data_IF_672825732894
#
_entry.id   IF_672825732894
#
_cell.length_a   1.000
_cell.length_b   1.000
_cell.length_c   1.000
_cell.angle_alpha   90.00
_cell.angle_beta   90.00
_cell.angle_gamma   90.00
#
_symmetry.space_group_name_H-M   'P 1'
#
loop_
_entity.id
_entity.type
_entity.pdbx_description
1 polymer ?
#
# COMPACT_ATOMS: atom_id res chain seq x y z
N UNK A 1 -13.38 11.75 38.91
CA UNK A 1 -11.65 12.89 38.76
C UNK A 1 -10.85 11.56 37.97
N UNK A 2 -11.22 11.61 36.67
CA UNK A 2 -10.42 10.85 35.92
C UNK A 2 -8.71 11.63 35.95
N UNK A 3 -7.64 10.53 36.72
CA UNK A 3 -6.33 11.13 36.28
C UNK A 3 -5.68 11.22 34.78
N UNK A 4 -5.32 12.90 34.56
CA UNK A 4 -4.45 12.81 33.84
C UNK A 4 -3.40 11.70 33.67
N UNK A 5 -3.46 11.29 32.34
CA UNK A 5 -1.56 10.71 32.97
C UNK A 5 -0.67 11.41 32.11
N UNK A 6 0.18 12.43 33.00
CA UNK A 6 0.99 13.02 32.73
C UNK A 6 1.98 11.97 31.59
N UNK A 7 2.15 12.37 30.40
CA UNK A 7 2.52 11.23 29.63
C UNK A 7 4.19 12.05 29.41
N UNK A 8 4.94 11.72 30.11
CA UNK A 8 6.41 12.33 30.36
C UNK A 8 7.34 11.91 28.91
N UNK A 9 6.77 12.37 27.94
CA UNK A 9 7.18 12.60 26.53
C UNK A 9 7.30 13.89 26.46
N UNK A 10 8.56 13.91 26.20
CA UNK A 10 9.53 15.03 25.69
C UNK A 10 9.64 15.88 24.41
N UNK A 11 8.89 16.70 23.74
CA UNK A 11 9.20 16.99 22.58
C UNK A 11 10.43 17.72 22.67
N UNK A 12 10.90 17.29 21.11
CA UNK A 12 12.26 17.91 20.06
C UNK A 12 11.79 17.83 19.08
N UNK A 13 12.39 19.41 18.77
CA UNK A 13 12.60 19.63 17.53
C UNK A 13 13.53 19.30 16.90
N UNK A 14 13.51 18.68 15.67
CA UNK A 14 14.60 18.44 14.75
C UNK A 14 15.00 19.94 14.46
N UNK A 15 15.83 20.59 14.15
CA UNK A 15 16.62 21.53 13.46
C UNK A 15 17.34 21.38 12.80
N UNK A 16 16.81 21.45 11.24
CA UNK A 16 18.36 21.20 10.46
C UNK A 16 19.14 22.51 10.03
N UNK A 17 20.11 22.46 9.41
CA UNK A 17 21.29 23.45 9.40
C UNK A 17 20.29 25.00 9.13
N UNK A 18 20.77 26.05 9.84
CA UNK A 18 19.37 27.33 9.48
C UNK A 18 20.51 27.89 8.00
N UNK A 19 21.75 27.94 7.49
CA UNK A 19 21.63 28.05 6.15
C UNK A 19 21.27 27.30 5.27
N UNK A 20 20.72 25.43 5.10
CA UNK A 20 19.93 25.07 3.96
C UNK A 20 18.68 25.35 4.03
N UNK A 21 18.23 25.36 5.52
CA UNK A 21 16.86 26.25 5.75
C UNK A 21 16.79 28.07 4.84
N UNK A 22 17.82 28.39 4.86
CA UNK A 22 17.55 29.74 4.39
C UNK A 22 17.31 29.80 3.10
N UNK A 23 18.63 28.91 2.67
CA UNK A 23 18.78 28.47 1.04
C UNK A 23 17.72 28.20 0.19
N UNK A 24 16.85 27.08 1.09
CA UNK A 24 15.89 26.65 0.35
C UNK A 24 14.35 27.50 0.18
N UNK A 25 14.30 27.96 1.83
CA UNK A 25 13.38 29.38 1.60
C UNK A 25 13.50 30.53 0.75
N UNK A 26 14.68 30.49 0.38
CA UNK A 26 15.00 32.16 -0.67
C UNK A 26 14.65 31.12 -1.77
N UNK A 27 15.14 30.07 -2.78
CA UNK A 27 15.48 29.71 -3.48
C UNK A 27 13.86 29.08 -4.38
N UNK A 28 13.58 28.32 -3.35
CA UNK A 28 11.81 27.97 -3.37
C UNK A 28 10.54 28.82 -3.15
N UNK A 29 10.84 29.88 -2.93
CA UNK A 29 9.86 30.63 -2.03
C UNK A 29 9.00 30.45 -1.27
N UNK A 30 9.65 29.38 -0.32
CA UNK A 30 8.37 28.92 0.65
C UNK A 30 8.84 29.53 1.57
N UNK A 31 8.23 29.25 3.12
CA UNK A 31 8.12 29.53 4.42
C UNK A 31 9.18 28.55 5.13
N UNK A 32 9.99 29.74 5.99
CA UNK A 32 11.39 28.56 6.89
C UNK A 32 10.88 27.37 7.29
N UNK A 33 9.63 27.57 7.69
CA UNK A 33 9.00 26.00 8.38
C UNK A 33 8.73 25.34 7.21
N UNK A 34 8.33 25.36 6.09
CA UNK A 34 8.66 24.20 4.91
C UNK A 34 9.85 24.37 5.05
N UNK A 35 10.94 25.28 4.71
CA UNK A 35 12.10 24.97 4.29
C UNK A 35 13.07 24.08 5.58
N UNK A 36 12.20 24.03 6.69
CA UNK A 36 12.96 23.17 7.79
C UNK A 36 12.33 21.88 7.77
N UNK A 37 11.07 21.64 7.41
CA UNK A 37 10.35 20.17 6.93
C UNK A 37 11.00 19.78 5.74
N UNK A 38 11.14 20.20 4.50
CA UNK A 38 12.07 19.60 3.35
C UNK A 38 13.88 19.06 3.90
N UNK A 39 14.32 19.86 4.65
CA UNK A 39 15.44 19.89 5.27
C UNK A 39 15.65 18.37 6.06
N UNK A 40 14.79 18.24 6.99
CA UNK A 40 14.76 17.47 7.27
C UNK A 40 13.87 15.66 7.11
N UNK A 41 13.36 16.11 5.47
CA UNK A 41 13.27 14.91 5.13
C UNK A 41 14.64 14.48 4.56
N UNK A 42 15.83 15.20 4.33
CA UNK A 42 17.08 15.00 3.85
C UNK A 42 17.03 15.49 2.50
N UNK A 43 15.85 16.66 2.00
CA UNK A 43 16.23 16.99 0.56
C UNK A 43 17.14 18.09 1.03
N UNK A 44 18.35 17.61 -0.21
CA UNK A 44 19.42 19.01 -0.14
C UNK A 44 19.39 19.72 -1.81
N UNK A 45 19.42 18.56 -2.54
CA UNK A 45 19.71 18.94 -4.10
C UNK A 45 18.14 19.75 -4.76
N UNK A 46 18.05 20.63 -4.96
CA UNK A 46 17.63 21.54 -5.48
C UNK A 46 16.60 20.97 -6.79
N UNK A 47 16.93 20.01 -7.84
CA UNK A 47 16.05 18.93 -8.15
C UNK A 47 15.11 18.21 -7.46
N UNK A 48 15.77 17.31 -6.43
CA UNK A 48 14.26 16.59 -5.62
C UNK A 48 13.66 17.52 -4.91
N UNK A 49 13.80 19.07 -4.44
CA UNK A 49 13.26 19.66 -4.02
C UNK A 49 11.96 19.84 -4.80
N UNK A 50 12.14 20.29 -5.73
CA UNK A 50 11.40 21.09 -7.46
C UNK A 50 10.27 20.05 -7.46
N UNK A 51 11.22 19.01 -7.59
CA UNK A 51 10.17 17.26 -7.91
C UNK A 51 9.11 17.14 -6.56
N UNK A 52 9.61 17.17 -5.45
CA UNK A 52 8.88 17.11 -4.17
C UNK A 52 7.75 17.98 -4.60
N UNK A 53 8.31 19.10 -4.16
CA UNK A 53 7.49 20.75 -4.32
C UNK A 53 6.17 20.52 -5.11
N UNK A 54 6.45 20.18 -6.81
CA UNK A 54 5.60 20.58 -7.97
C UNK A 54 5.99 19.23 -8.58
N UNK A 55 5.29 17.84 -8.06
CA UNK A 55 5.58 16.94 -8.69
C UNK A 55 4.97 17.01 -10.21
N UNK A 56 5.63 15.70 -11.15
CA UNK A 56 4.70 15.78 -12.63
C UNK A 56 4.15 14.70 -13.18
N UNK A 57 3.44 14.20 -14.03
CA UNK A 57 3.45 12.84 -14.15
C UNK A 57 4.42 12.44 -14.75
N UNK A 58 5.47 13.12 -15.57
CA UNK A 58 7.06 12.88 -15.83
C UNK A 58 7.86 12.37 -14.73
N UNK A 59 7.53 12.57 -13.68
CA UNK A 59 8.21 12.17 -12.59
C UNK A 59 8.05 10.98 -11.85
N UNK A 60 7.12 10.15 -12.21
CA UNK A 60 6.69 8.82 -11.79
C UNK A 60 7.72 7.94 -12.54
N UNK A 61 8.33 6.94 -11.13
CA UNK A 61 9.12 5.90 -11.68
C UNK A 61 8.64 4.87 -12.70
N UNK A 62 9.13 4.24 -13.25
CA UNK A 62 8.73 2.68 -13.94
C UNK A 62 8.62 2.07 -12.74
N UNK A 63 7.05 1.51 -12.94
CA UNK A 63 5.90 0.73 -11.67
C UNK A 63 7.00 -0.76 -12.17
N UNK A 64 8.16 -1.25 -12.82
CA UNK A 64 8.28 -2.34 -12.58
C UNK A 64 10.00 -2.48 -12.29
N UNK A 65 9.87 -1.04 -11.12
CA UNK A 65 11.03 -1.05 -10.63
C UNK A 65 10.59 -1.04 -8.90
N UNK A 66 8.92 -1.39 -8.94
CA UNK A 66 8.85 -2.21 -7.33
C UNK A 66 9.33 -3.76 -7.45
N UNK A 67 9.55 -4.39 -5.99
CA UNK A 67 9.83 -5.83 -6.25
C UNK A 67 8.69 -6.73 -6.44
N UNK A 68 8.75 -7.80 -7.31
CA UNK A 68 7.54 -8.67 -7.61
C UNK A 68 6.83 -8.03 -8.56
N UNK A 69 7.50 -6.92 -9.28
CA UNK A 69 5.79 -6.28 -10.30
C UNK A 69 5.98 -7.13 -11.28
N UNK A 70 6.52 -7.63 -12.24
CA UNK A 70 6.90 -8.33 -13.35
C UNK A 70 6.28 -10.59 -12.21
N UNK A 71 6.60 -10.49 -11.68
CA UNK A 71 5.40 -12.05 -11.02
C UNK A 71 4.29 -11.51 -11.01
N UNK A 72 3.72 -10.35 -10.39
CA UNK A 72 2.26 -10.05 -10.44
C UNK A 72 1.56 -9.64 -11.78
N UNK A 73 1.84 -8.89 -12.35
CA UNK A 73 1.51 -8.91 -13.68
C UNK A 73 1.41 -10.21 -14.56
N UNK A 74 2.37 -10.97 -14.40
CA UNK A 74 2.28 -12.47 -14.99
C UNK A 74 1.27 -13.17 -14.58
N UNK A 75 1.00 -13.47 -13.47
CA UNK A 75 -0.24 -13.99 -12.44
C UNK A 75 -1.68 -13.22 -13.22
N UNK A 76 -1.24 -11.92 -12.69
CA UNK A 76 -2.99 -11.62 -13.03
C UNK A 76 -3.29 -11.75 -14.96
N UNK A 77 -2.28 -11.61 -15.62
CA UNK A 77 -2.65 -11.81 -17.26
C UNK A 77 -2.90 -13.49 -17.12
N UNK A 78 -1.74 -13.90 -16.63
CA UNK A 78 -2.79 -15.77 -16.52
C UNK A 78 -4.02 -15.71 -16.18
N UNK A 79 -4.27 -15.35 -15.26
CA UNK A 79 -5.72 -15.10 -14.58
C UNK A 79 -6.72 -14.69 -15.54
N UNK A 80 -6.39 -13.53 -16.30
CA UNK A 80 -7.06 -13.37 -17.34
C UNK A 80 -7.21 -13.83 -18.92
N UNK A 81 -6.26 -14.56 -18.82
CA UNK A 81 -6.43 -15.60 -20.29
C UNK A 81 -7.06 -16.73 -20.14
N UNK A 82 -6.96 -17.41 -18.66
CA UNK A 82 -7.53 -18.31 -18.40
C UNK A 82 -9.35 -18.02 -17.44
N UNK A 83 -9.57 -17.08 -17.45
CA UNK A 83 -10.91 -16.98 -17.04
C UNK A 83 -11.12 -17.25 -15.78
N UNK A 84 -10.19 -17.08 -14.42
CA UNK A 84 -10.12 -17.60 -13.39
C UNK A 84 -10.99 -16.64 -12.59
N UNK A 85 -11.78 -17.56 -10.97
CA UNK A 85 -11.99 -16.67 -10.42
C UNK A 85 -11.45 -15.93 -9.75
N UNK A 86 -11.49 -14.43 -9.34
CA UNK A 86 -10.46 -13.40 -8.45
C UNK A 86 -11.04 -12.71 -7.63
N UNK A 87 -10.54 -12.45 -6.17
CA UNK A 87 -11.03 -12.21 -5.13
C UNK A 87 -10.30 -10.75 -5.28
N UNK A 88 -11.19 -9.49 -5.11
CA UNK A 88 -10.25 -8.31 -4.48
C UNK A 88 -10.16 -8.09 -3.54
N UNK A 89 -9.31 -8.40 -2.49
CA UNK A 89 -9.55 -7.82 -0.97
C UNK A 89 -8.89 -6.70 -0.33
N UNK A 90 -9.38 -5.98 -0.07
CA UNK A 90 -9.48 -4.08 0.16
C UNK A 90 -9.24 -3.81 1.47
N UNK A 91 -9.18 -2.77 1.65
CA UNK A 91 -9.21 -2.25 3.17
C UNK A 91 -10.72 -1.68 3.49
N UNK A 92 -11.02 -1.45 4.53
CA UNK A 92 -12.14 -0.30 4.79
C UNK A 92 -12.64 0.74 4.40
N UNK A 93 -11.12 1.62 4.37
CA UNK A 93 -10.93 3.11 4.63
C UNK A 93 -10.81 3.35 2.97
N UNK A 94 -10.50 5.05 2.50
CA UNK A 94 -10.90 5.30 1.58
C UNK A 94 -9.81 4.92 0.44
N UNK A 95 -8.76 4.58 0.67
CA UNK A 95 -7.81 3.79 0.22
C UNK A 95 -7.48 2.29 -0.74
N UNK A 96 -8.16 1.65 0.39
CA UNK A 96 -8.37 0.45 -0.08
C UNK A 96 -9.99 0.09 -0.83
N UNK A 97 -10.84 1.17 -0.52
CA UNK A 97 -12.35 0.98 -1.47
C UNK A 97 -12.05 2.13 -2.64
N UNK A 98 -11.38 2.51 -2.93
CA UNK A 98 -10.85 3.02 -4.47
C UNK A 98 -9.56 2.39 -4.52
N UNK A 99 -8.77 2.17 -4.43
CA UNK A 99 -8.14 0.92 -4.92
C UNK A 99 -8.70 -0.15 -5.56
N UNK A 100 -9.52 -0.65 -4.96
CA UNK A 100 -10.32 -1.91 -5.17
C UNK A 100 -11.38 -1.86 -6.50
N UNK A 101 -11.77 -0.59 -6.40
CA UNK A 101 -12.95 -0.14 -7.58
C UNK A 101 -12.42 0.28 -9.09
N UNK A 102 -10.71 0.59 -8.92
CA UNK A 102 -9.43 1.00 -9.63
C UNK A 102 -9.87 -0.56 -10.28
N UNK A 103 -9.23 -1.00 -9.61
CA UNK A 103 -8.76 -2.94 -10.17
C UNK A 103 -9.89 -3.22 -10.57
N UNK A 104 -10.75 -3.50 -9.60
CA UNK A 104 -12.53 -4.14 -10.35
C UNK A 104 -12.46 -4.04 -11.40
N UNK A 105 -12.71 -2.45 -12.15
CA UNK A 105 -13.06 -1.62 -13.10
C UNK A 105 -12.14 -1.90 -14.57
N UNK A 106 -10.84 -1.92 -14.11
CA UNK A 106 -9.92 -2.60 -14.84
C UNK A 106 -9.44 -4.26 -15.61
N UNK A 107 -9.78 -5.13 -14.59
CA UNK A 107 -10.02 -6.13 -14.88
C UNK A 107 -11.39 -6.51 -16.09
N UNK A 108 -12.63 -6.02 -15.20
CA UNK A 108 -13.73 -6.43 -15.87
C UNK A 108 -13.52 -5.69 -17.30
N UNK A 109 -12.74 -4.72 -18.04
CA UNK A 109 -12.87 -4.29 -19.12
C UNK A 109 -11.76 -5.03 -19.71
N UNK A 110 -11.23 -6.05 -19.40
CA UNK A 110 -10.34 -6.84 -19.68
C UNK A 110 -11.35 -8.13 -19.79
N UNK A 111 -12.17 -8.28 -19.40
CA UNK A 111 -13.20 -9.71 -19.52
C UNK A 111 -13.57 -10.25 -18.33
N UNK A 112 -12.46 -10.42 -17.71
CA UNK A 112 -12.67 -10.66 -16.24
C UNK A 112 -13.13 -10.30 -14.54
N UNK A 113 -14.72 -11.06 -14.75
CA UNK A 113 -15.18 -10.80 -13.44
C UNK A 113 -14.48 -11.04 -12.28
N UNK A 114 -14.42 -10.10 -11.05
CA UNK A 114 -14.51 -10.06 -9.63
C UNK A 114 -14.72 -10.22 -8.35
N UNK A 115 -15.01 -10.58 -7.63
CA UNK A 115 -15.45 -10.34 -6.46
C UNK A 115 -14.30 -9.42 -5.22
N UNK A 116 -15.45 -8.60 -4.98
CA UNK A 116 -14.65 -7.59 -3.56
C UNK A 116 -15.10 -7.86 -2.54
N UNK A 117 -14.02 -8.24 -1.38
CA UNK A 117 -13.96 -8.50 -0.01
C UNK A 117 -13.54 -7.37 0.95
N UNK A 118 -14.55 -6.36 1.74
CA UNK A 118 -14.02 -5.49 1.96
C UNK A 118 -14.11 -5.92 3.85
N UNK A 119 -13.09 -5.95 4.70
CA UNK A 119 -13.43 -6.25 6.12
C UNK A 119 -14.56 -5.71 6.83
N UNK A 120 -15.37 -6.03 7.88
CA UNK A 120 -15.85 -4.97 8.40
C UNK A 120 -15.27 -4.55 9.98
N UNK A 121 -15.21 -3.14 9.82
CA UNK A 121 -13.86 -2.69 10.72
C UNK A 121 -14.39 -2.88 12.15
N UNK A 122 -15.54 -3.24 12.22
CA UNK A 122 -16.07 -3.26 13.82
C UNK A 122 -15.95 -5.05 14.31
N UNK A 123 -16.31 -5.88 13.28
CA UNK A 123 -16.09 -7.51 13.57
C UNK A 123 -14.80 -8.21 13.49
N UNK A 124 -14.59 -7.70 12.13
CA UNK A 124 -12.90 -8.36 11.43
C UNK A 124 -12.12 -8.03 11.97
N UNK A 125 -12.33 -6.46 11.86
CA UNK A 125 -10.72 -5.57 11.97
C UNK A 125 -9.68 -5.03 10.87
N UNK A 126 -8.43 -4.94 10.82
CA UNK A 126 -7.88 -4.76 9.87
C UNK A 126 -6.78 -6.07 9.38
N UNK A 127 -6.96 -5.48 8.03
CA UNK A 127 -6.45 -6.49 7.13
C UNK A 127 -6.84 -7.87 6.63
N UNK A 128 -5.94 -8.94 6.36
CA UNK A 128 -6.72 -10.14 6.29
C UNK A 128 -7.19 -11.21 7.59
N UNK A 129 -8.03 -11.61 7.54
CA UNK A 129 -8.66 -12.34 8.01
C UNK A 129 -8.69 -14.36 7.79
N UNK A 130 -8.91 -15.13 9.02
CA UNK A 130 -9.01 -16.26 8.13
C UNK A 130 -10.29 -16.45 7.19
N UNK A 131 -11.67 -15.99 8.62
CA UNK A 131 -13.29 -16.65 7.64
C UNK A 131 -12.80 -16.02 6.48
N UNK A 132 -12.65 -14.64 5.95
CA UNK A 132 -13.10 -14.47 4.54
C UNK A 132 -11.70 -15.38 3.87
N UNK A 133 -10.54 -15.51 3.85
CA UNK A 133 -10.01 -16.50 3.14
C UNK A 133 -10.78 -17.86 2.78
N UNK A 134 -11.11 -18.66 3.83
CA UNK A 134 -12.48 -19.41 3.97
C UNK A 134 -13.47 -19.60 3.02
N UNK A 135 -14.19 -18.15 3.28
CA UNK A 135 -15.63 -17.33 2.45
C UNK A 135 -15.18 -17.68 0.99
N UNK A 136 -13.93 -16.82 0.73
CA UNK A 136 -13.39 -16.93 -0.90
C UNK A 136 -13.14 -18.44 -1.31
N UNK A 137 -12.39 -19.18 -0.49
CA UNK A 137 -12.11 -20.62 -0.89
C UNK A 137 -13.03 -21.15 -1.20
N UNK A 138 -14.43 -21.30 -0.16
CA UNK A 138 -15.61 -22.12 -0.65
C UNK A 138 -16.24 -21.63 -1.81
N UNK A 139 -16.04 -20.16 -1.94
CA UNK A 139 -16.92 -19.53 -3.58
C UNK A 139 -15.99 -19.91 -4.81
N UNK A 140 -14.77 -20.66 -4.28
CA UNK A 140 -13.90 -21.15 -5.20
C UNK A 140 -12.96 -20.16 -6.10
N UNK A 141 -12.43 -19.41 -5.60
CA UNK A 141 -11.22 -18.59 -6.13
C UNK A 141 -9.81 -19.26 -6.50
N UNK A 142 -9.45 -18.72 -7.15
CA UNK A 142 -8.25 -19.16 -7.13
C UNK A 142 -6.74 -18.35 -7.30
N UNK A 143 -7.36 -16.85 -6.85
CA UNK A 143 -6.64 -15.90 -6.87
C UNK A 143 -6.86 -14.91 -6.18
N UNK A 144 -6.46 -13.91 -4.95
CA UNK A 144 -6.80 -13.19 -4.07
C UNK A 144 -5.31 -12.15 -4.78
N UNK A 145 -6.62 -11.00 -5.28
CA UNK A 145 -5.38 -9.69 -5.10
C UNK A 145 -5.56 -8.58 -3.86
N UNK A 146 -4.71 -8.20 -2.83
CA UNK A 146 -4.48 -7.40 -1.62
C UNK A 146 -4.80 -6.70 -2.39
N UNK A 147 -5.19 -5.33 -1.95
CA UNK A 147 -5.35 -3.56 -2.12
C UNK A 147 -4.93 -3.32 -0.64
N UNK A 148 -4.09 -1.98 -0.64
CA UNK A 148 -3.97 -1.37 0.84
C UNK A 148 -3.83 -2.27 1.68
N UNK A 149 -3.74 -3.93 1.80
CA UNK A 149 -3.58 -4.85 2.95
C UNK A 149 -2.52 -5.59 2.41
N UNK A 150 -2.35 -6.47 3.42
CA UNK A 150 -1.88 -7.80 3.51
C UNK A 150 -0.28 -8.28 3.58
N UNK A 151 0.59 -7.25 3.51
CA UNK A 151 2.13 -7.50 3.93
C UNK A 151 2.06 -7.61 5.53
N UNK A 152 1.72 -7.54 5.77
CA UNK A 152 1.36 -8.39 7.37
C UNK A 152 0.68 -9.76 7.27
N UNK A 153 -0.18 -10.58 6.42
CA UNK A 153 -1.02 -11.11 6.72
C UNK A 153 -0.53 -12.63 6.25
N UNK A 154 1.12 -13.19 6.78
CA UNK A 154 1.36 -14.27 6.66
C UNK A 154 0.69 -15.49 6.67
N UNK A 155 -0.22 -15.63 8.08
CA UNK A 155 -0.98 -16.47 8.96
C UNK A 155 -1.91 -16.87 7.71
N UNK A 156 -2.61 -15.87 6.88
CA UNK A 156 -3.72 -15.77 6.10
C UNK A 156 -3.22 -15.79 4.67
N UNK A 157 -2.55 -15.98 4.52
CA UNK A 157 -1.71 -15.78 2.81
C UNK A 157 -1.44 -17.61 2.89
N UNK A 158 -0.64 -18.00 4.27
CA UNK A 158 -0.10 -19.73 3.99
C UNK A 158 -1.67 -20.22 4.10
N UNK A 159 -2.87 -20.09 4.70
CA UNK A 159 -3.87 -20.32 4.69
C UNK A 159 -4.72 -20.38 3.32
N UNK A 160 -4.58 -19.42 2.38
CA UNK A 160 -5.19 -19.08 1.63
C UNK A 160 -4.59 -20.32 -0.24
N UNK A 161 -2.94 -20.40 0.85
CA UNK A 161 -2.13 -21.26 -0.51
C UNK A 161 -2.31 -22.72 0.00
N UNK A 162 -2.63 -23.18 1.16
CA UNK A 162 -3.38 -24.69 1.86
C UNK A 162 -4.32 -24.65 0.81
N UNK A 163 -5.21 -24.01 0.54
CA UNK A 163 -6.94 -23.92 -0.32
C UNK A 163 -6.43 -24.10 -2.07
N UNK A 164 -4.89 -24.46 -2.12
CA UNK A 164 -4.35 -23.67 -3.64
C UNK A 164 -5.02 -22.63 -4.20
N UNK A 165 -4.98 -21.49 -3.26
CA UNK A 165 -5.16 -20.19 -3.87
C UNK A 165 -4.10 -19.28 -3.65
N UNK A 166 -3.71 -18.53 -4.86
CA UNK A 166 -2.77 -17.59 -5.13
C UNK A 166 -3.07 -16.62 -4.72
N UNK A 167 -2.03 -15.73 -4.13
CA UNK A 167 -2.56 -14.45 -3.25
C UNK A 167 -1.24 -13.51 -4.41
N UNK A 168 -1.57 -12.22 -4.50
CA UNK A 168 -0.77 -11.32 -5.23
C UNK A 168 -0.76 -9.96 -3.88
N UNK A 169 -0.46 -9.56 -3.32
CA UNK A 169 0.02 -8.65 -2.47
C UNK A 169 0.43 -7.05 -3.06
N UNK A 170 -0.49 -5.96 -3.14
CA UNK A 170 -0.34 -5.23 -3.26
C UNK A 170 -0.60 -4.40 -2.19
N UNK A 171 0.70 -3.46 -1.23
CA UNK A 171 0.15 -2.81 0.10
C UNK A 171 1.88 -1.45 0.12
N UNK A 172 1.49 -0.97 0.75
CA UNK A 172 2.81 0.52 1.45
C UNK A 172 2.56 0.79 2.79
N UNK A 173 1.94 -0.62 3.63
CA UNK A 173 2.36 -0.49 5.02
C UNK A 173 4.00 -1.32 5.05
N UNK A 174 4.33 -0.74 6.45
CA UNK A 174 5.17 -1.42 7.24
C UNK A 174 5.29 -2.90 7.03
N UNK A 175 6.03 -3.61 6.43
CA UNK A 175 6.15 -5.35 6.97
C UNK A 175 6.51 -5.75 8.38
N UNK A 176 6.36 -6.67 8.23
CA UNK A 176 6.85 -7.40 9.40
C UNK A 176 8.30 -7.70 8.83
N UNK A 177 9.05 -8.46 9.74
CA UNK A 177 10.19 -9.13 9.91
C UNK A 177 10.45 -9.64 8.73
N UNK A 178 9.65 -11.01 8.42
CA UNK A 178 9.34 -11.53 7.43
C UNK A 178 8.08 -11.20 6.41
N UNK A 179 8.12 -11.43 4.80
CA UNK A 179 7.57 -11.12 4.45
C UNK A 179 6.26 -12.35 3.88
N UNK A 180 5.32 -12.04 3.60
CA UNK A 180 4.41 -13.37 2.92
C UNK A 180 4.50 -14.18 2.79
N UNK A 181 4.46 -15.48 2.18
CA UNK A 181 4.78 -16.28 1.23
C UNK A 181 3.72 -16.36 -0.16
N UNK A 182 3.33 -15.08 -0.67
CA UNK A 182 3.05 -14.75 -1.57
C UNK A 182 3.45 -14.76 -3.08
N UNK A 183 2.45 -15.20 -4.27
CA UNK A 183 3.39 -15.24 -5.50
C UNK A 183 3.95 -13.67 -5.64
N UNK A 184 3.48 -12.82 -5.44
CA UNK A 184 4.40 -11.61 -5.41
C UNK A 184 3.58 -10.53 -4.53
N UNK A 185 5.19 -9.69 -3.95
CA UNK A 185 4.76 -8.77 -2.85
C UNK A 185 5.17 -7.08 -3.64
N UNK A 186 4.25 -6.30 -3.83
CA UNK A 186 4.48 -5.33 -4.10
C UNK A 186 4.03 -4.15 -3.40
#
# INVERSE_FOLDING_TARGET
>A
KGKEKNSNKKWELNEANDVLINKISEEFNVSKLVANIIANKGLTNSDEIEVFLHPRRTDFHDPFMMPDMEKAVDRVVKAIETHEKVAIYGDYDVDGITSSTVLKRFLAERGLETDVYIPNRLHEGYGLNENAIREIADNKHTLIITVDCGITGNKEIELAKSFGIDTVVTDHHEPTETLPDAVAVG
#
